data_IF_456678125797
#
_entry.id   IF_456678125797
#
_cell.length_a   1.000
_cell.length_b   1.000
_cell.length_c   1.000
_cell.angle_alpha   90.00
_cell.angle_beta   90.00
_cell.angle_gamma   90.00
#
_symmetry.space_group_name_H-M   'P 1'
#
loop_
_entity.id
_entity.type
_entity.pdbx_description
1 polymer ?
#
# COMPACT_ATOMS: atom_id res chain seq x y z
N UNK A 1 3.09 74.10 10.56
CA UNK A 1 3.58 74.25 9.39
C UNK A 1 4.44 72.49 9.13
N UNK A 2 4.04 72.10 9.89
CA UNK A 2 5.16 70.53 9.93
C UNK A 2 4.14 69.55 9.83
N UNK A 3 2.61 69.81 10.36
CA UNK A 3 1.57 68.36 10.17
C UNK A 3 1.44 68.35 8.62
N UNK A 4 2.19 69.22 7.90
CA UNK A 4 1.15 69.05 6.23
C UNK A 4 2.63 68.25 5.12
N UNK A 5 3.91 68.68 6.05
CA UNK A 5 5.01 67.87 5.77
C UNK A 5 4.83 66.26 5.35
N UNK A 6 4.47 66.14 6.65
CA UNK A 6 4.12 64.63 7.42
C UNK A 6 3.25 63.98 6.58
N UNK A 7 2.30 64.56 6.19
CA UNK A 7 0.69 64.00 5.96
C UNK A 7 1.12 64.00 4.27
N UNK A 8 2.15 64.76 3.91
CA UNK A 8 2.59 64.44 1.82
C UNK A 8 3.44 63.57 1.61
N UNK A 9 4.42 63.52 3.10
CA UNK A 9 5.59 62.39 3.26
C UNK A 9 4.88 60.49 3.48
N UNK A 10 3.73 60.87 4.10
CA UNK A 10 3.23 59.81 4.56
C UNK A 10 2.22 58.98 3.27
N UNK A 11 1.79 59.74 2.26
CA UNK A 11 1.17 59.81 1.13
C UNK A 11 1.53 59.28 0.13
N UNK A 12 3.52 60.27 0.26
CA UNK A 12 4.12 59.18 -1.05
C UNK A 12 4.78 58.04 -0.92
N UNK A 13 4.99 57.55 0.81
CA UNK A 13 5.50 56.25 1.00
C UNK A 13 4.29 55.42 0.64
N UNK A 14 3.10 55.67 0.82
CA UNK A 14 2.00 54.66 0.78
C UNK A 14 1.82 54.35 -1.04
N UNK A 15 1.97 55.30 -1.68
CA UNK A 15 2.14 55.48 -2.86
C UNK A 15 3.04 54.54 -3.52
N UNK A 16 4.22 54.49 -2.69
CA UNK A 16 5.69 53.71 -3.38
C UNK A 16 5.15 52.53 -2.94
N UNK A 17 4.85 52.03 -1.87
CA UNK A 17 3.61 50.30 -1.65
C UNK A 17 3.32 49.90 -2.06
N UNK A 18 2.54 50.84 -2.68
CA UNK A 18 1.14 50.18 -3.66
C UNK A 18 1.67 49.79 -5.52
N UNK A 19 2.45 50.81 -5.58
CA UNK A 19 3.74 50.47 -7.21
C UNK A 19 4.55 49.05 -6.92
N UNK A 20 5.22 48.77 -5.84
CA UNK A 20 6.05 47.73 -5.70
C UNK A 20 4.74 46.57 -5.20
N UNK A 21 3.48 46.82 -4.83
CA UNK A 21 2.61 45.43 -4.30
C UNK A 21 2.05 44.73 -5.80
N UNK A 22 2.49 45.29 -7.45
CA UNK A 22 1.84 44.99 -8.59
C UNK A 22 2.83 44.07 -9.38
N UNK A 23 3.47 43.48 -8.66
CA UNK A 23 4.02 41.92 -8.95
C UNK A 23 3.61 40.80 -8.65
N UNK A 24 2.38 40.96 -8.32
CA UNK A 24 1.72 39.38 -8.29
C UNK A 24 2.13 39.05 -10.02
N UNK A 25 2.66 37.98 -10.06
CA UNK A 25 3.03 37.50 -11.42
C UNK A 25 1.56 36.60 -10.67
N UNK A 26 0.24 37.25 -11.63
CA UNK A 26 -0.53 35.59 -11.69
C UNK A 26 0.18 35.44 -13.37
N UNK A 27 0.76 34.23 -12.82
CA UNK A 27 1.06 33.16 -13.67
C UNK A 27 0.33 32.87 -14.86
N UNK A 28 1.19 33.46 -15.65
CA UNK A 28 -0.08 33.26 -16.97
C UNK A 28 -0.67 32.11 -17.03
N UNK A 29 -1.67 31.73 -17.10
CA UNK A 29 -2.06 30.49 -17.69
C UNK A 29 -1.86 29.92 -19.09
N UNK A 30 0.12 29.96 -18.93
CA UNK A 30 0.24 28.88 -19.94
C UNK A 30 0.18 27.59 -19.35
N UNK A 31 -1.03 27.19 -20.08
CA UNK A 31 -2.07 25.78 -20.50
C UNK A 31 -0.65 24.78 -21.11
N UNK A 32 -0.14 24.53 -19.52
CA UNK A 32 1.02 23.50 -19.60
C UNK A 32 0.19 22.60 -20.33
N UNK A 33 1.48 21.61 -21.10
CA UNK A 33 0.51 20.69 -22.24
C UNK A 33 -0.25 19.81 -21.18
N UNK A 34 -0.94 19.59 -21.66
CA UNK A 34 -2.03 18.66 -20.54
C UNK A 34 -1.79 17.04 -21.11
N UNK A 35 -0.33 16.25 -20.52
CA UNK A 35 0.62 15.66 -20.99
C UNK A 35 1.50 15.80 -20.02
N UNK A 36 1.97 14.52 -19.37
CA UNK A 36 2.92 14.27 -18.69
C UNK A 36 4.38 14.42 -19.07
N UNK A 37 5.28 14.56 -18.59
CA UNK A 37 6.46 14.72 -18.62
C UNK A 37 7.11 13.12 -18.68
N UNK A 38 8.09 12.71 -19.50
CA UNK A 38 8.46 11.42 -19.27
C UNK A 38 9.16 11.17 -16.96
N UNK A 39 9.40 12.34 -16.75
CA UNK A 39 9.97 12.43 -15.61
C UNK A 39 8.68 12.81 -14.26
N UNK A 40 8.28 13.19 -14.95
CA UNK A 40 6.62 13.54 -14.03
C UNK A 40 6.24 11.53 -13.66
N UNK A 41 6.81 10.95 -14.81
CA UNK A 41 5.56 9.52 -15.30
C UNK A 41 6.47 8.72 -14.15
N UNK A 42 8.02 8.85 -14.33
CA UNK A 42 8.33 7.96 -13.72
C UNK A 42 8.81 7.74 -12.33
N UNK A 43 8.52 9.59 -11.45
CA UNK A 43 8.23 9.73 -10.09
C UNK A 43 6.59 9.49 -9.28
N UNK A 44 6.15 9.54 -10.95
CA UNK A 44 4.66 9.11 -10.25
C UNK A 44 4.76 7.75 -9.92
N UNK A 45 5.10 7.01 -10.95
CA UNK A 45 5.53 5.73 -10.91
C UNK A 45 5.97 4.78 -10.13
N UNK A 46 7.48 5.14 -9.62
CA UNK A 46 8.01 4.94 -8.13
C UNK A 46 7.16 5.03 -6.83
N UNK A 47 6.55 6.48 -6.57
CA UNK A 47 5.13 6.35 -5.28
C UNK A 47 3.84 5.93 -5.40
N UNK A 48 3.53 5.35 -6.80
CA UNK A 48 2.84 4.44 -7.35
C UNK A 48 2.71 3.35 -6.81
N UNK A 49 3.82 2.34 -6.93
CA UNK A 49 4.57 1.16 -6.77
C UNK A 49 4.60 0.88 -4.92
N UNK A 50 5.12 1.83 -4.55
CA UNK A 50 5.07 1.90 -2.99
C UNK A 50 3.94 2.01 -2.61
N UNK A 51 2.41 2.68 -3.26
CA UNK A 51 1.59 2.93 -2.72
C UNK A 51 0.67 1.59 -2.71
N UNK A 52 0.79 0.91 -3.67
CA UNK A 52 -0.01 -0.14 -4.19
C UNK A 52 0.87 -0.98 -3.03
N UNK A 53 2.45 -1.64 -2.80
CA UNK A 53 2.46 -2.58 -2.02
C UNK A 53 1.87 -2.15 -0.45
N UNK A 54 2.01 -0.70 0.19
CA UNK A 54 0.69 -0.81 1.24
C UNK A 54 -0.64 -0.81 0.94
N UNK A 55 -1.32 -0.70 0.06
CA UNK A 55 -2.97 -0.95 0.01
C UNK A 55 -2.75 -2.78 -0.48
N UNK A 56 -1.64 -3.50 -0.76
CA UNK A 56 -1.61 -4.97 -0.60
C UNK A 56 -1.39 -5.30 0.70
N UNK A 57 -0.97 -4.67 1.54
CA UNK A 57 -0.75 -4.98 2.95
C UNK A 57 -1.78 -4.46 3.52
N UNK A 58 -2.93 -3.45 3.14
CA UNK A 58 -4.29 -3.26 4.37
C UNK A 58 -5.10 -4.50 4.71
N UNK A 59 -5.05 -5.43 3.99
CA UNK A 59 -5.75 -6.38 4.71
C UNK A 59 -4.94 -7.24 5.70
N UNK A 60 -4.05 -7.02 6.25
CA UNK A 60 -3.29 -6.95 7.55
C UNK A 60 -3.73 -6.49 8.64
N UNK A 61 -3.90 -5.07 8.05
CA UNK A 61 -4.88 -4.09 9.27
C UNK A 61 -6.13 -4.53 9.46
N UNK A 62 -7.14 -5.04 8.36
CA UNK A 62 -7.93 -5.76 8.60
C UNK A 62 -8.10 -6.63 9.49
N UNK A 63 -7.51 -7.81 9.45
CA UNK A 63 -7.36 -8.42 10.62
C UNK A 63 -7.01 -8.34 11.64
N UNK A 64 -6.09 -7.16 12.06
CA UNK A 64 -6.08 -7.13 13.39
C UNK A 64 -6.79 -6.34 14.06
N UNK A 65 -7.59 -5.54 13.07
CA UNK A 65 -8.72 -4.47 13.87
C UNK A 65 -9.95 -5.89 13.87
N UNK A 66 -10.36 -6.54 13.13
CA UNK A 66 -11.55 -7.68 12.91
C UNK A 66 -11.17 -8.53 14.51
N UNK A 67 -9.71 -8.90 15.31
CA UNK A 67 -9.17 -9.69 16.56
C UNK A 67 -9.07 -8.68 17.10
N UNK A 68 -9.53 -7.32 17.45
CA UNK A 68 -9.20 -6.21 17.89
C UNK A 68 -7.42 -6.39 18.90
N UNK A 69 -6.91 -6.27 18.27
CA UNK A 69 -5.30 -6.32 18.57
C UNK A 69 -4.79 -4.65 18.12
N UNK A 70 -5.82 -4.05 19.07
CA UNK A 70 -5.00 -2.84 19.10
C UNK A 70 -3.69 -1.97 18.86
N UNK A 71 -3.25 -3.12 20.03
CA UNK A 71 -1.80 -2.68 19.65
C UNK A 71 -1.26 -2.41 18.30
N UNK A 72 -0.88 -3.70 17.92
CA UNK A 72 -0.70 -4.09 16.31
C UNK A 72 -0.86 -3.14 15.13
N UNK A 73 -2.82 -3.26 15.25
CA UNK A 73 -3.46 -2.37 14.34
C UNK A 73 -2.63 -0.62 14.72
N UNK A 74 -2.38 -0.65 15.70
CA UNK A 74 -1.66 1.33 15.54
C UNK A 74 -0.46 1.00 15.46
N UNK A 75 0.62 0.12 15.81
CA UNK A 75 2.09 -0.24 15.59
C UNK A 75 2.05 -0.34 14.30
N UNK A 76 1.11 -0.81 13.36
CA UNK A 76 0.86 -0.89 11.89
C UNK A 76 0.67 0.13 11.06
N UNK A 77 0.05 1.06 11.72
CA UNK A 77 -0.57 2.47 11.31
C UNK A 77 0.55 3.57 11.48
N UNK A 78 1.18 3.61 12.21
CA UNK A 78 2.70 3.84 12.52
C UNK A 78 3.97 3.06 11.86
N UNK A 79 4.07 2.76 11.64
CA UNK A 79 5.01 1.75 10.95
C UNK A 79 5.22 1.41 9.39
N UNK A 80 4.37 0.22 9.02
CA UNK A 80 3.87 0.26 7.46
C UNK A 80 2.97 1.12 6.80
N UNK A 81 2.50 1.51 7.73
CA UNK A 81 1.72 3.06 7.03
C UNK A 81 1.95 4.13 7.24
N UNK A 82 3.19 4.24 7.90
CA UNK A 82 3.59 5.64 8.23
C UNK A 82 4.25 6.65 7.54
N UNK A 83 4.59 6.37 6.41
CA UNK A 83 4.82 7.29 5.38
C UNK A 83 3.90 7.36 4.10
N UNK A 84 2.96 6.55 4.27
CA UNK A 84 1.91 6.96 3.22
C UNK A 84 1.14 8.29 2.60
N UNK A 85 0.78 9.38 3.71
CA UNK A 85 0.48 10.46 3.14
C UNK A 85 1.96 10.72 3.08
N UNK A 86 3.05 11.13 2.79
CA UNK A 86 4.01 11.79 2.49
C UNK A 86 4.40 11.29 1.05
N UNK A 87 4.05 9.93 0.85
CA UNK A 87 3.79 9.11 -0.88
C UNK A 87 2.50 9.71 -1.72
N UNK A 88 1.57 9.93 -0.26
CA UNK A 88 0.61 10.02 -1.59
C UNK A 88 0.12 11.71 -2.15
N UNK A 89 1.10 12.57 -0.65
CA UNK A 89 1.77 13.86 -1.40
C UNK A 89 2.23 14.08 -2.66
N UNK A 90 3.42 13.19 -2.75
CA UNK A 90 4.47 13.40 -3.53
C UNK A 90 3.71 12.84 -5.42
N UNK A 91 2.96 11.66 -5.10
CA UNK A 91 2.26 11.89 -6.58
C UNK A 91 0.81 12.57 -6.89
N UNK A 92 0.12 13.55 -5.78
CA UNK A 92 -0.72 14.28 -6.02
C UNK A 92 0.18 15.53 -6.73
N UNK A 93 1.08 16.05 -6.41
CA UNK A 93 1.88 17.04 -6.86
C UNK A 93 2.45 16.83 -8.18
N UNK A 94 2.70 15.47 -8.73
CA UNK A 94 3.70 15.22 -9.35
C UNK A 94 2.10 15.04 -10.62
N UNK A 95 0.87 14.53 -10.61
CA UNK A 95 -0.46 15.20 -11.30
C UNK A 95 -0.14 16.16 -12.05
N UNK A 96 -1.45 16.45 -12.77
CA UNK A 96 -1.52 17.45 -13.49
C UNK A 96 -2.86 18.13 -13.07
N UNK A 97 -2.55 19.38 -13.34
CA UNK A 97 -3.30 20.36 -12.76
C UNK A 97 -4.80 20.41 -12.07
N UNK A 98 -5.27 20.11 -12.74
CA UNK A 98 -6.38 19.39 -13.13
C UNK A 98 -6.71 18.23 -11.90
N UNK A 99 -6.12 17.45 -11.78
CA UNK A 99 -6.49 16.35 -11.06
C UNK A 99 -5.78 16.74 -9.81
N UNK A 100 -4.78 17.61 -9.42
CA UNK A 100 -3.67 17.81 -8.10
C UNK A 100 -5.21 18.11 -6.86
N UNK A 101 -6.24 19.06 -6.67
CA UNK A 101 -7.10 19.24 -6.51
C UNK A 101 -7.87 17.95 -5.53
N UNK A 102 -8.20 17.25 -6.12
CA UNK A 102 -8.82 15.51 -6.29
C UNK A 102 -7.97 14.96 -4.92
N UNK A 103 -6.73 14.49 -5.85
CA UNK A 103 -5.71 13.88 -4.82
C UNK A 103 -5.04 14.43 -3.80
N UNK A 104 -5.33 15.55 -3.55
CA UNK A 104 -4.87 16.14 -2.23
C UNK A 104 -6.34 16.11 -1.51
N UNK A 105 -7.48 16.43 -2.16
CA UNK A 105 -8.17 15.75 -0.72
C UNK A 105 -8.49 14.43 -0.48
N UNK A 106 -8.66 13.36 -1.44
CA UNK A 106 -8.60 12.19 -1.32
C UNK A 106 -7.05 11.53 -0.29
N UNK A 107 -6.29 12.01 -0.37
CA UNK A 107 -4.75 11.65 0.45
C UNK A 107 -5.05 12.57 2.12
N UNK A 108 -5.78 13.43 2.20
CA UNK A 108 -6.04 14.13 3.39
C UNK A 108 -7.37 13.35 4.17
N UNK A 109 -8.17 12.88 2.99
CA UNK A 109 -9.08 12.28 3.59
C UNK A 109 -9.14 10.62 3.99
N UNK A 110 -7.87 10.12 3.50
CA UNK A 110 -7.99 8.68 3.50
C UNK A 110 -6.66 8.74 5.19
N UNK A 111 -6.17 10.20 5.10
CA UNK A 111 -5.00 10.45 6.25
C UNK A 111 -5.99 10.92 7.32
N UNK A 112 -6.88 11.50 7.75
CA UNK A 112 -8.20 11.60 8.87
C UNK A 112 -8.71 10.27 9.34
N UNK A 113 -8.84 9.64 8.20
CA UNK A 113 -9.47 8.03 8.76
C UNK A 113 -8.87 7.49 8.96
N UNK A 114 -7.53 7.03 9.38
CA UNK A 114 -6.41 6.71 9.42
C UNK A 114 -5.97 6.79 11.08
N UNK A 115 -6.04 8.08 11.18
CA UNK A 115 -5.99 8.87 12.54
C UNK A 115 -7.28 8.56 13.60
N UNK A 116 -8.62 8.76 12.64
CA UNK A 116 -9.85 8.03 13.60
C UNK A 116 -9.43 6.61 13.76
N UNK A 117 -9.11 5.77 13.01
CA UNK A 117 -8.79 4.68 13.54
C UNK A 117 -8.07 4.42 14.18
N UNK A 118 -6.59 5.11 13.99
CA UNK A 118 -5.94 5.15 15.62
C UNK A 118 -6.51 5.46 17.08
N UNK A 119 -6.89 6.04 16.59
CA UNK A 119 -8.13 6.74 17.92
C UNK A 119 -9.28 5.93 18.65
N UNK A 120 -9.95 5.33 17.42
CA UNK A 120 -10.82 4.27 17.72
C UNK A 120 -10.34 3.13 18.58
N UNK A 121 -8.99 2.27 17.78
CA UNK A 121 -8.25 1.28 18.41
C UNK A 121 -7.39 2.25 19.62
N UNK A 122 -7.54 3.00 20.04
CA UNK A 122 -6.97 3.57 21.65
C UNK A 122 -7.85 3.50 22.57
N UNK A 123 -8.99 4.01 22.16
CA UNK A 123 -10.36 3.73 22.40
C UNK A 123 -10.64 2.36 22.90
N UNK A 124 -10.36 1.23 22.40
CA UNK A 124 -10.77 0.05 21.90
C UNK A 124 -12.40 0.34 21.36
N UNK A 125 -12.78 1.02 20.60
CA UNK A 125 -14.42 1.02 19.87
C UNK A 125 -14.01 0.36 18.58
N UNK A 126 -14.65 -1.34 18.83
CA UNK A 126 -14.26 -1.79 17.73
C UNK A 126 -15.36 -1.67 16.24
N UNK A 127 -16.13 -1.27 16.68
CA UNK A 127 -17.14 -0.63 15.75
C UNK A 127 -16.78 0.68 14.99
N UNK A 128 -16.44 1.40 15.40
CA UNK A 128 -15.77 2.72 14.98
C UNK A 128 -14.87 2.20 13.94
N UNK A 129 -13.35 1.50 14.57
CA UNK A 129 -12.44 0.96 13.94
C UNK A 129 -12.36 0.04 12.47
N UNK A 130 -13.99 -0.58 12.69
CA UNK A 130 -14.07 -1.10 11.31
C UNK A 130 -14.51 -0.33 10.41
N UNK A 131 -15.38 0.24 10.69
CA UNK A 131 -16.10 1.91 9.92
C UNK A 131 -15.05 2.46 9.44
N UNK A 132 -14.07 3.10 10.19
CA UNK A 132 -12.97 3.91 10.02
C UNK A 132 -11.97 3.45 8.70
N UNK A 133 -11.64 1.82 9.02
CA UNK A 133 -11.05 0.86 8.29
C UNK A 133 -11.34 0.63 6.37
N UNK A 134 -13.27 0.41 6.72
CA UNK A 134 -13.50 0.78 5.25
C UNK A 134 -13.42 1.89 4.59
N UNK A 135 -13.57 2.83 5.35
CA UNK A 135 -13.04 4.06 5.03
C UNK A 135 -12.07 4.68 3.78
N UNK A 136 -10.91 4.23 4.92
CA UNK A 136 -9.14 4.05 4.61
C UNK A 136 -8.87 3.41 2.97
N UNK A 137 -9.92 2.30 3.19
CA UNK A 137 -9.72 1.13 1.74
C UNK A 137 -10.60 2.44 0.63
N UNK A 138 -11.69 2.66 0.73
CA UNK A 138 -12.58 3.30 -0.14
C UNK A 138 -11.75 4.14 -0.50
N UNK A 139 -11.50 5.28 -0.12
CA UNK A 139 -10.33 6.71 -0.07
C UNK A 139 -9.37 6.49 -0.85
N UNK A 140 -8.46 5.12 -0.37
CA UNK A 140 -7.06 5.25 -0.70
C UNK A 140 -7.68 4.67 -2.09
N UNK A 141 -8.34 3.16 -2.31
CA UNK A 141 -8.85 3.28 -3.70
C UNK A 141 -9.09 4.02 -5.04
N UNK A 142 -10.14 5.17 -4.17
CA UNK A 142 -10.20 6.19 -4.94
C UNK A 142 -9.19 7.07 -5.16
N UNK A 143 -8.21 7.34 -4.61
CA UNK A 143 -6.98 7.79 -5.00
C UNK A 143 -6.38 7.20 -5.79
N UNK A 144 -6.22 5.93 -5.42
CA UNK A 144 -5.32 4.99 -6.83
C UNK A 144 -5.34 5.35 -8.18
N UNK A 145 -7.22 5.32 -8.13
CA UNK A 145 -7.64 4.85 -9.31
C UNK A 145 -7.44 6.68 -10.08
N UNK A 146 -6.92 7.99 -9.12
CA UNK A 146 -6.15 8.93 -10.23
C UNK A 146 -5.18 9.11 -10.53
N UNK A 147 -4.32 7.70 -10.27
CA UNK A 147 -2.89 7.56 -11.07
C UNK A 147 -3.05 6.79 -12.60
N UNK A 148 -2.61 8.25 -13.34
CA UNK A 148 -2.40 7.94 -14.84
C UNK A 148 -2.00 6.68 -15.14
N UNK A 149 -2.77 6.00 -15.82
CA UNK A 149 -2.22 4.76 -16.21
C UNK A 149 -0.78 3.82 -16.80
N UNK A 150 -0.46 5.51 -17.85
CA UNK A 150 0.71 4.88 -18.22
C UNK A 150 1.79 4.99 -16.87
N UNK A 151 1.81 5.31 -15.57
CA UNK A 151 2.43 5.30 -14.61
C UNK A 151 1.84 4.17 -13.53
N UNK A 152 1.00 3.93 -13.63
CA UNK A 152 -0.08 2.72 -12.60
C UNK A 152 1.05 1.36 -12.67
N UNK A 153 1.32 1.11 -11.47
CA UNK A 153 2.34 -0.71 -11.57
C UNK A 153 1.45 -1.55 -12.31
N UNK A 154 2.74 -2.04 -13.06
CA UNK A 154 2.18 -3.04 -14.38
C UNK A 154 1.54 -3.84 -13.17
N UNK A 155 0.27 -4.54 -13.21
CA UNK A 155 -0.13 -5.91 -12.52
C UNK A 155 0.95 -6.48 -12.53
N UNK A 156 1.24 -7.19 -11.14
CA UNK A 156 1.95 -8.13 -10.71
C UNK A 156 1.86 -9.62 -11.90
N UNK A 157 2.96 -9.72 -12.87
CA UNK A 157 2.30 -11.11 -13.77
C UNK A 157 1.99 -12.41 -12.92
N UNK A 158 0.83 -12.80 -12.72
CA UNK A 158 0.25 -14.06 -12.07
C UNK A 158 2.12 -14.59 -11.75
N UNK A 159 2.35 -14.45 -10.26
CA UNK A 159 3.29 -15.43 -9.87
C UNK A 159 3.55 -16.66 -10.81
N UNK A 160 4.06 -17.07 -11.64
CA UNK A 160 3.63 -18.77 -12.48
C UNK A 160 3.75 -19.37 -11.03
N UNK A 161 2.22 -19.84 -10.88
CA UNK A 161 1.90 -21.00 -10.01
C UNK A 161 2.98 -21.64 -10.73
N UNK A 162 3.32 -22.52 -9.51
CA UNK A 162 4.61 -23.49 -10.20
C UNK A 162 2.90 -24.31 -10.30
N UNK A 163 2.72 -24.74 -11.31
CA UNK A 163 2.23 -26.03 -11.96
C UNK A 163 3.30 -27.11 -11.65
N UNK A 164 3.07 -27.34 -10.15
CA UNK A 164 3.67 -28.59 -10.31
C UNK A 164 3.40 -29.45 -11.27
N UNK A 165 4.29 -30.18 -12.36
CA UNK A 165 3.69 -30.92 -13.24
C UNK A 165 2.63 -32.02 -13.29
N UNK A 166 1.93 -32.17 -12.94
CA UNK A 166 0.52 -33.14 -12.72
C UNK A 166 0.99 -34.35 -13.67
N UNK A 167 2.10 -34.07 -14.59
CA UNK A 167 2.85 -35.59 -14.99
C UNK A 167 3.37 -36.35 -14.07
N UNK A 168 3.96 -35.89 -13.02
CA UNK A 168 4.82 -36.48 -11.83
C UNK A 168 3.96 -37.28 -11.09
N UNK A 169 2.26 -36.92 -10.72
CA UNK A 169 1.62 -37.95 -10.10
C UNK A 169 1.08 -39.11 -10.96
N UNK A 170 0.65 -38.77 -12.59
CA UNK A 170 0.22 -39.82 -13.48
C UNK A 170 1.25 -40.57 -13.68
N UNK A 171 2.37 -40.33 -13.94
CA UNK A 171 3.51 -41.11 -13.68
C UNK A 171 3.65 -42.26 -12.95
N UNK A 172 3.57 -42.24 -11.66
CA UNK A 172 3.75 -42.60 -10.28
C UNK A 172 2.35 -43.73 -10.54
N UNK A 173 1.37 -43.43 -10.83
CA UNK A 173 -0.07 -43.77 -10.67
C UNK A 173 -0.21 -45.09 -12.03
N UNK A 174 0.70 -44.62 -12.84
CA UNK A 174 0.80 -45.91 -13.75
C UNK A 174 1.88 -46.42 -13.92
N UNK A 175 2.78 -46.65 -12.48
CA UNK A 175 3.94 -47.24 -12.36
C UNK A 175 3.34 -48.52 -12.39
N UNK A 176 3.79 -49.95 -12.59
CA UNK A 176 3.24 -51.51 -12.36
C UNK A 176 3.68 -51.21 -11.19
N UNK A 177 2.42 -51.63 -10.11
CA UNK A 177 2.65 -52.27 -8.99
C UNK A 177 3.31 -53.59 -9.40
N UNK A 178 4.42 -53.73 -8.73
CA UNK A 178 5.51 -54.94 -8.50
C UNK A 178 4.59 -56.20 -7.72
N UNK A 179 3.42 -56.80 -8.38
CA UNK A 179 3.16 -57.68 -7.50
C UNK A 179 4.12 -59.05 -6.76
N UNK A 180 4.58 -58.91 -5.60
CA UNK A 180 5.22 -59.93 -5.07
C UNK A 180 4.73 -61.13 -5.55
N UNK A 181 5.27 -61.73 -6.13
CA UNK A 181 5.21 -63.69 -6.56
C UNK A 181 5.58 -63.91 -5.16
N UNK A 182 4.13 -64.88 -4.68
CA UNK A 182 4.45 -65.61 -3.53
C UNK A 182 5.05 -66.90 -3.28
N UNK A 183 5.73 -66.93 -2.32
CA UNK A 183 6.11 -68.31 -1.60
C UNK A 183 6.35 -69.52 -2.60
N UNK A 184 7.87 -70.40 -2.20
CA UNK A 184 8.39 -71.39 -1.88
C UNK A 184 8.44 -71.90 -0.63
N UNK A 185 7.95 -73.04 -0.43
CA UNK A 185 7.94 -73.58 1.19
C UNK A 185 9.02 -74.92 0.91
N UNK A 186 9.44 -75.19 2.16
CA UNK A 186 10.00 -76.56 1.88
C UNK A 186 11.48 -76.74 1.78
N UNK A 187 12.23 -77.85 2.46
CA UNK A 187 12.37 -78.44 3.35
C UNK A 187 13.51 -77.98 4.47
N UNK A 188 13.32 -79.08 5.49
CA UNK A 188 14.29 -79.05 6.65
C UNK A 188 15.55 -79.82 6.25
N UNK A 189 16.69 -80.07 7.53
CA UNK A 189 15.99 -80.56 8.62
C UNK A 189 17.43 -80.17 9.69
N UNK A 190 16.55 -80.58 10.97
CA UNK A 190 17.83 -81.06 12.24
C UNK A 190 18.92 -79.98 13.24
N UNK A 191 18.48 -80.31 14.37
CA UNK A 191 19.20 -80.74 15.34
C UNK A 191 19.95 -79.57 15.94
N UNK A 192 20.23 -78.92 17.59
CA UNK A 192 20.44 -79.74 18.58
C UNK A 192 20.12 -78.82 19.48
N UNK A 193 19.21 -79.00 20.92
CA UNK A 193 20.02 -79.19 21.93
C UNK A 193 19.87 -77.97 23.22
N UNK A 194 19.21 -78.26 24.04
CA UNK A 194 18.96 -77.81 25.29
C UNK A 194 19.13 -76.35 25.70
N UNK A 195 17.78 -75.82 25.90
CA UNK A 195 17.31 -75.92 27.24
C UNK A 195 18.68 -75.07 28.47
N UNK A 196 18.58 -74.46 29.95
CA UNK A 196 16.67 -73.62 30.07
C UNK A 196 17.85 -72.27 30.87
N UNK A 197 16.83 -71.18 31.25
CA UNK A 197 16.05 -70.91 32.71
C UNK A 197 16.86 -70.25 33.52
N UNK A 198 17.21 -68.94 33.61
CA UNK A 198 15.99 -68.13 35.01
C UNK A 198 16.60 -66.73 35.11
N UNK A 199 15.66 -66.15 35.37
CA UNK A 199 14.60 -65.53 36.19
C UNK A 199 14.79 -63.88 35.99
#
# INVERSE_FOLDING_TARGET
MVKIRAIVSAALALLMVLMMGVGRVEAAKVKKPLTYTPDQLEQIQEYATDLQAMRDRLPELGALVEQKDWTFARNFIHGPLGELRVKMQNVSRNLLADAQPGARKLAKDVFNDLIALDLAAQTSKAAVAQREYSTVIKDFDAFLALVPEAARPKPKPPEPVATEPETSFLQELLAPQTSDPAIVEEVAPTADETAPVDE
#
